data_IF_030916563816
#
_entry.id   IF_030916563816
#
_cell.length_a   1.000
_cell.length_b   1.000
_cell.length_c   1.000
_cell.angle_alpha   90.00
_cell.angle_beta   90.00
_cell.angle_gamma   90.00
#
_symmetry.space_group_name_H-M   'P 1'
#
loop_
_entity.id
_entity.type
_entity.pdbx_description
1 polymer ?
#
# COMPACT_ATOMS: atom_id res chain seq x y z
N UNK A 1 -22.94 -3.15 0.59
CA UNK A 1 -22.10 -4.31 -0.35
C UNK A 1 -21.05 -3.40 0.22
N UNK A 2 -19.56 -3.89 0.60
CA UNK A 2 -18.56 -3.19 0.96
C UNK A 2 -18.67 -2.32 2.44
N UNK A 3 -19.65 -2.75 3.16
CA UNK A 3 -19.94 -1.76 4.91
C UNK A 3 -18.73 -2.66 5.64
N UNK A 4 -18.17 -1.23 5.94
CA UNK A 4 -16.56 -1.60 6.82
C UNK A 4 -17.39 -0.86 8.16
N UNK A 5 -18.38 -0.72 8.53
CA UNK A 5 -18.75 -0.32 10.12
C UNK A 5 -18.23 -0.52 10.75
N UNK A 6 -17.70 -0.46 12.10
CA UNK A 6 -17.17 -0.66 13.51
C UNK A 6 -15.96 -1.38 12.88
N UNK A 7 -14.98 -1.17 11.89
CA UNK A 7 -14.13 -1.56 11.64
C UNK A 7 -12.80 -0.56 11.93
N UNK A 8 -11.63 -0.86 12.30
CA UNK A 8 -10.39 -0.18 12.24
C UNK A 8 -9.47 -0.32 11.64
N UNK A 9 -9.23 0.69 10.75
CA UNK A 9 -8.31 0.27 9.81
C UNK A 9 -7.02 0.97 9.66
N UNK A 10 -5.94 0.77 9.62
CA UNK A 10 -4.30 1.61 9.10
C UNK A 10 -4.04 1.86 8.05
N UNK A 11 -3.94 3.15 7.30
CA UNK A 11 -2.98 3.37 5.61
C UNK A 11 -1.83 3.70 5.74
N UNK A 12 -1.07 2.49 5.64
CA UNK A 12 0.86 3.35 5.24
C UNK A 12 1.33 4.27 4.39
N UNK A 13 1.69 5.25 4.82
CA UNK A 13 2.10 6.60 3.55
C UNK A 13 0.74 7.02 2.75
N UNK A 14 -0.76 7.17 3.87
CA UNK A 14 -1.75 7.83 3.03
C UNK A 14 -2.09 9.29 3.22
N UNK A 15 -0.91 10.11 3.39
CA UNK A 15 -1.06 11.53 3.59
C UNK A 15 -1.15 12.00 1.60
N UNK A 16 -0.74 11.43 1.10
CA UNK A 16 -1.38 11.74 -0.85
C UNK A 16 -1.75 10.53 -1.60
N UNK A 17 -1.98 10.61 -2.52
CA UNK A 17 -1.74 9.58 -3.52
C UNK A 17 -2.79 8.56 -3.47
N UNK A 18 -2.23 7.30 -3.85
CA UNK A 18 -2.94 6.22 -3.44
C UNK A 18 -3.53 6.08 -2.30
N UNK A 19 -2.56 5.85 -1.45
CA UNK A 19 -2.77 5.58 0.25
C UNK A 19 -3.84 6.81 0.62
N UNK A 20 -4.12 7.79 0.37
CA UNK A 20 -5.19 9.06 0.46
C UNK A 20 -6.32 8.28 -0.21
N UNK A 21 -6.32 8.46 -1.39
CA UNK A 21 -7.74 7.82 -1.57
C UNK A 21 -8.30 6.82 -1.48
N UNK A 22 -7.65 5.88 -0.49
CA UNK A 22 -7.67 4.51 -0.13
C UNK A 22 -8.24 4.81 1.00
N UNK A 23 -7.74 5.32 1.73
CA UNK A 23 -7.93 5.78 3.45
C UNK A 23 -9.01 6.58 3.62
N UNK A 24 -9.78 7.42 2.53
CA UNK A 24 -10.68 8.07 2.43
C UNK A 24 -11.94 7.09 1.77
N UNK A 25 -11.66 6.26 0.76
CA UNK A 25 -12.76 5.23 0.54
C UNK A 25 -13.00 4.30 1.87
N UNK A 26 -12.19 4.02 2.33
CA UNK A 26 -12.66 2.78 3.63
C UNK A 26 -13.39 3.71 4.89
N UNK A 27 -12.56 5.39 4.96
CA UNK A 27 -14.07 5.84 5.69
C UNK A 27 -15.27 6.23 4.97
N UNK A 28 -15.50 6.37 3.89
CA UNK A 28 -16.77 6.49 3.27
C UNK A 28 -17.31 5.43 3.51
N UNK A 29 -16.68 3.77 3.38
CA UNK A 29 -17.47 2.89 3.57
C UNK A 29 -17.79 2.95 4.84
N UNK A 30 -17.37 3.14 6.31
CA UNK A 30 -17.95 3.38 7.82
C UNK A 30 -16.49 3.05 8.59
N UNK A 31 -15.32 2.66 8.14
CA UNK A 31 -14.19 2.39 8.79
C UNK A 31 -13.65 3.25 9.72
N UNK A 32 -13.20 3.60 10.76
CA UNK A 32 -12.39 3.86 11.90
C UNK A 32 -11.02 4.14 11.12
N UNK A 33 -10.15 5.28 10.49
CA UNK A 33 -9.28 5.33 9.78
C UNK A 33 -7.83 6.01 10.35
N UNK A 34 -7.22 5.31 10.38
CA UNK A 34 -5.55 5.83 11.11
C UNK A 34 -4.66 5.90 9.38
N UNK A 35 -4.73 7.38 9.52
CA UNK A 35 -3.93 8.39 8.93
C UNK A 35 -2.15 8.28 9.23
N UNK A 36 -1.54 7.48 7.76
CA UNK A 36 0.24 7.49 8.59
C UNK A 36 0.93 8.08 7.52
N UNK A 37 2.00 8.96 8.65
CA UNK A 37 3.09 9.98 7.41
C UNK A 37 4.12 9.40 8.08
N UNK A 38 5.82 9.57 6.85
CA UNK A 38 6.66 9.14 7.71
C UNK A 38 7.28 10.13 8.71
N UNK A 39 7.13 11.50 8.37
CA UNK A 39 8.24 12.58 8.93
C UNK A 39 7.16 14.38 8.93
N UNK A 40 5.91 14.37 8.69
CA UNK A 40 5.27 15.23 8.86
C UNK A 40 4.12 15.17 9.37
N UNK A 41 3.84 15.67 10.85
CA UNK A 41 2.46 15.74 11.13
C UNK A 41 1.78 17.00 10.42
N UNK A 42 2.18 17.98 9.97
CA UNK A 42 1.20 19.07 9.24
C UNK A 42 0.43 18.01 7.71
N UNK A 43 1.69 17.28 6.92
CA UNK A 43 0.50 16.84 6.51
C UNK A 43 -0.37 15.42 6.62
N UNK A 44 -0.06 14.78 7.74
CA UNK A 44 -1.13 13.84 8.46
C UNK A 44 -2.53 14.48 8.36
N UNK A 45 -2.13 15.70 9.18
CA UNK A 45 -3.47 16.80 9.47
C UNK A 45 -4.30 17.23 8.81
N UNK A 46 -3.47 17.73 7.28
CA UNK A 46 -4.05 17.96 6.22
C UNK A 46 -5.04 16.60 5.47
N UNK A 47 -4.48 15.55 5.28
CA UNK A 47 -4.84 14.64 5.20
C UNK A 47 -6.18 13.82 6.36
N UNK A 48 -6.35 13.96 7.03
CA UNK A 48 -7.07 14.01 8.23
C UNK A 48 -8.16 14.77 8.22
N UNK A 49 -7.89 16.20 7.53
CA UNK A 49 -9.11 17.09 7.32
C UNK A 49 -9.56 16.99 6.06
N UNK A 50 -8.90 16.37 5.19
CA UNK A 50 -9.91 16.06 3.80
C UNK A 50 -10.52 14.77 4.08
N UNK A 51 -9.99 13.61 4.54
CA UNK A 51 -11.02 12.85 4.69
C UNK A 51 -12.20 12.82 5.32
N UNK A 52 -12.05 13.75 6.59
CA UNK A 52 -13.26 13.71 7.51
C UNK A 52 -12.98 13.25 8.81
N UNK A 53 -11.89 11.80 8.95
CA UNK A 53 -11.22 11.16 9.88
C UNK A 53 -10.65 11.93 11.11
N UNK A 54 -10.38 11.25 12.14
CA UNK A 54 -9.54 12.52 13.72
C UNK A 54 -8.77 11.56 13.35
N UNK A 55 -7.84 10.22 13.33
CA UNK A 55 -6.74 9.39 13.46
C UNK A 55 -5.58 9.84 12.39
N UNK A 56 -4.27 9.62 13.27
CA UNK A 56 -3.35 9.63 13.01
C UNK A 56 -2.39 9.19 13.63
N UNK A 57 -0.84 8.52 12.55
CA UNK A 57 0.38 8.61 13.16
C UNK A 57 1.97 8.89 12.27
N UNK A 58 2.41 9.61 12.96
CA UNK A 58 3.51 9.56 12.11
C UNK A 58 4.92 8.91 12.70
N UNK A 59 5.09 8.22 11.66
CA UNK A 59 6.88 7.13 12.48
C UNK A 59 7.19 6.95 11.02
N UNK A 60 8.85 7.08 10.83
CA UNK A 60 9.52 6.24 9.67
C UNK A 60 9.27 4.88 9.99
N UNK A 61 9.24 4.30 8.45
CA UNK A 61 8.86 3.06 8.46
C UNK A 61 10.34 2.12 8.51
N UNK A 62 11.46 2.98 8.27
CA UNK A 62 12.61 2.63 8.16
C UNK A 62 13.08 2.31 9.66
N UNK A 63 12.85 2.63 10.86
CA UNK A 63 12.95 2.65 11.97
C UNK A 63 12.34 1.23 12.58
N UNK A 64 13.55 0.72 12.92
CA UNK A 64 13.52 -0.73 13.32
C UNK A 64 11.69 -1.09 14.20
N UNK A 65 11.63 -0.03 15.23
CA UNK A 65 10.73 0.19 16.34
C UNK A 65 9.63 0.91 15.58
N UNK A 66 9.15 0.81 14.13
CA UNK A 66 8.20 1.64 13.40
C UNK A 66 7.14 0.55 13.74
N UNK A 67 6.84 -0.54 14.22
CA UNK A 67 5.18 -1.19 14.48
C UNK A 67 5.51 -1.46 15.63
N UNK A 68 6.01 -0.78 16.51
CA UNK A 68 5.88 -1.06 18.14
C UNK A 68 5.37 0.26 18.41
N UNK A 69 6.03 1.61 17.57
CA UNK A 69 5.58 2.81 17.69
C UNK A 69 4.13 3.17 17.46
N UNK A 70 4.01 2.59 16.13
CA UNK A 70 2.54 2.61 15.13
C UNK A 70 1.33 2.14 16.15
N UNK A 71 1.69 0.86 16.86
CA UNK A 71 0.44 0.05 17.39
C UNK A 71 0.54 0.68 18.55
N UNK A 72 1.44 1.25 19.36
CA UNK A 72 1.09 1.91 21.03
C UNK A 72 0.42 3.46 20.53
N UNK A 73 -0.15 3.65 19.03
CA UNK A 73 -0.73 4.92 18.83
C UNK A 73 -2.20 4.43 18.80
N UNK A 74 -2.24 3.24 17.62
CA UNK A 74 -3.40 2.51 16.69
C UNK A 74 -3.91 1.89 17.77
N UNK A 75 -3.45 1.09 18.93
CA UNK A 75 -3.85 0.02 19.05
C UNK A 75 -4.06 -1.34 18.40
N UNK A 76 -5.56 -2.10 18.67
CA UNK A 76 -6.10 -2.79 17.71
C UNK A 76 -6.42 -2.61 16.53
N UNK A 77 -6.40 -3.33 15.63
CA UNK A 77 -6.80 -3.06 14.44
C UNK A 77 -7.38 -4.46 12.96
N UNK A 78 -8.31 -4.26 12.97
CA UNK A 78 -9.09 -5.03 11.79
C UNK A 78 -8.45 -5.37 10.28
N UNK A 79 -7.83 -3.95 10.31
CA UNK A 79 -7.60 -4.03 8.22
C UNK A 79 -6.35 -3.02 8.91
N UNK A 80 -5.19 -3.53 7.71
CA UNK A 80 -4.00 -2.94 7.67
C UNK A 80 -3.56 -2.90 5.80
N UNK A 81 -3.29 -1.80 5.45
CA UNK A 81 -3.16 -1.16 4.17
C UNK A 81 -1.42 -1.11 4.56
N UNK A 82 -0.72 -1.78 3.62
CA UNK A 82 0.76 -1.51 3.40
C UNK A 82 1.15 -1.00 2.19
N UNK A 83 1.03 0.35 2.39
CA UNK A 83 0.96 1.11 0.84
C UNK A 83 2.19 2.21 0.99
N UNK A 84 2.61 2.47 2.21
CA UNK A 84 4.06 3.23 2.17
C UNK A 84 5.18 2.44 1.26
N UNK A 85 5.87 3.29 0.44
CA UNK A 85 6.94 2.53 -0.23
C UNK A 85 7.81 3.87 -0.38
N UNK A 86 9.20 3.65 -0.41
CA UNK A 86 10.47 4.73 -1.22
C UNK A 86 10.97 3.59 -2.41
N UNK A 87 11.14 4.67 -3.45
CA UNK A 87 11.42 4.41 -4.62
C UNK A 87 13.25 5.53 -5.45
N UNK A 88 14.12 5.16 -5.49
CA UNK A 88 15.33 5.59 -5.94
C UNK A 88 15.51 4.78 -7.46
N UNK A 89 14.90 5.81 -8.46
CA UNK A 89 14.95 5.80 -9.56
C UNK A 89 16.83 6.10 -10.04
N UNK A 90 17.70 5.06 -10.31
CA UNK A 90 18.63 4.94 -10.59
C UNK A 90 19.13 3.58 -11.46
N UNK A 91 20.49 3.69 -12.32
CA UNK A 91 20.98 2.65 -12.65
C UNK A 91 21.09 1.64 -11.96
N UNK A 92 21.23 0.42 -11.77
CA UNK A 92 21.17 -0.60 -11.18
C UNK A 92 22.52 -0.53 -10.56
N UNK A 93 23.96 -0.32 -10.88
CA UNK A 93 24.87 -0.31 -10.36
C UNK A 93 25.32 1.16 -9.68
N UNK A 94 24.39 2.10 -10.21
CA UNK A 94 24.41 3.10 -9.01
C UNK A 94 23.92 3.38 -7.37
N UNK A 95 22.99 2.78 -7.45
CA UNK A 95 21.95 2.07 -6.17
C UNK A 95 23.49 1.56 -5.07
N UNK A 96 23.14 3.06 -3.62
CA UNK A 96 24.15 2.80 -3.02
C UNK A 96 23.72 1.97 -1.70
N UNK A 97 24.25 1.35 -1.15
CA UNK A 97 23.92 0.73 0.10
C UNK A 97 22.88 1.29 1.16
N UNK A 98 23.08 2.74 1.25
CA UNK A 98 21.55 2.97 2.49
C UNK A 98 20.81 3.10 1.13
N UNK A 99 20.54 3.56 -0.01
CA UNK A 99 19.35 3.44 -0.69
C UNK A 99 19.00 1.89 -0.90
N UNK A 100 19.51 0.83 -1.09
CA UNK A 100 19.02 -0.48 -0.77
C UNK A 100 18.32 -0.69 0.30
N UNK A 101 18.97 -0.60 1.40
CA UNK A 101 18.85 -0.59 2.62
C UNK A 101 17.33 -0.10 3.41
N UNK A 102 16.93 1.61 2.73
CA UNK A 102 15.96 2.34 3.07
C UNK A 102 14.87 1.44 2.11
N UNK A 103 15.22 1.13 0.88
CA UNK A 103 14.38 0.50 0.35
C UNK A 103 13.57 -0.40 0.97
N UNK A 104 14.31 -1.49 1.07
CA UNK A 104 14.01 -2.92 1.80
C UNK A 104 13.70 -2.70 3.00
N UNK A 105 13.92 -1.91 3.89
CA UNK A 105 13.42 -1.37 5.21
C UNK A 105 11.83 -0.89 4.72
N UNK A 106 11.64 -0.37 4.09
CA UNK A 106 10.25 0.37 4.25
C UNK A 106 9.60 -0.56 3.44
N UNK A 107 9.63 -0.82 2.30
CA UNK A 107 8.82 -1.21 1.54
C UNK A 107 8.32 -2.89 1.74
N UNK A 108 9.90 -3.50 2.25
CA UNK A 108 9.44 -4.95 2.84
C UNK A 108 9.37 -5.08 4.74
N UNK A 109 10.57 -4.92 4.86
CA UNK A 109 10.94 -5.18 6.33
C UNK A 109 9.09 -4.87 7.68
N UNK A 110 9.24 -3.59 7.29
CA UNK A 110 8.32 -2.75 7.90
C UNK A 110 7.04 -3.50 7.68
N UNK A 111 6.30 -4.02 6.45
CA UNK A 111 5.62 -4.48 6.13
C UNK A 111 5.10 -5.74 7.12
N UNK A 112 6.47 -7.25 6.79
CA UNK A 112 6.11 -7.80 7.81
C UNK A 112 6.48 -7.39 9.46
N UNK A 113 6.54 -6.59 9.79
CA UNK A 113 7.15 -6.07 11.42
C UNK A 113 5.27 -5.44 11.18
N UNK A 114 4.40 -4.81 10.39
CA UNK A 114 3.36 -4.51 11.23
C UNK A 114 2.21 -5.57 10.66
N UNK A 115 2.58 -6.59 9.72
CA UNK A 115 1.73 -7.89 10.18
C UNK A 115 1.97 -8.63 10.99
N UNK A 116 2.82 -9.07 12.10
CA UNK A 116 3.47 -9.61 13.15
C UNK A 116 2.66 -9.07 14.16
N UNK A 117 2.47 -7.19 14.35
CA UNK A 117 1.89 -6.92 14.86
C UNK A 117 0.44 -6.82 15.16
N UNK A 118 -0.21 -6.89 14.18
CA UNK A 118 -1.07 -6.84 14.17
C UNK A 118 -2.28 -8.58 14.28
N UNK A 119 -1.29 -9.81 13.68
CA UNK A 119 -1.85 -10.48 13.64
C UNK A 119 -2.78 -11.51 15.06
N UNK A 120 -1.89 -11.30 16.27
CA UNK A 120 -2.43 -11.89 17.93
C UNK A 120 -4.08 -11.23 17.79
N UNK A 121 -4.62 -10.00 17.37
CA UNK A 121 -5.74 -9.33 17.77
C UNK A 121 -6.21 -10.14 16.59
N UNK A 122 -6.03 -9.96 15.10
CA UNK A 122 -6.84 -10.42 14.64
C UNK A 122 -7.20 -11.86 14.58
N UNK A 123 -5.73 -12.85 14.83
CA UNK A 123 -6.26 -14.40 15.09
C UNK A 123 -6.99 -14.73 16.46
N UNK A 124 -7.31 -13.68 17.14
CA UNK A 124 -8.27 -14.09 18.61
C UNK A 124 -9.42 -13.79 17.87
N UNK A 125 -9.78 -12.68 17.12
CA UNK A 125 -11.16 -12.21 16.76
C UNK A 125 -11.49 -12.64 15.62
N UNK A 126 -10.74 -13.57 15.05
CA UNK A 126 -10.99 -14.43 13.56
C UNK A 126 -11.81 -13.70 12.58
N UNK A 127 -11.24 -12.04 12.34
CA UNK A 127 -10.96 -11.27 11.31
C UNK A 127 -10.09 -10.78 11.12
N UNK A 128 -9.34 -11.04 9.79
CA UNK A 128 -8.00 -9.49 9.18
C UNK A 128 -8.39 -9.64 8.01
N UNK A 129 -7.93 -7.53 7.84
CA UNK A 129 -7.54 -7.82 6.07
C UNK A 129 -6.69 -7.06 5.78
N UNK A 130 -5.09 -7.41 5.27
CA UNK A 130 -4.01 -7.23 5.40
C UNK A 130 -4.04 -7.06 3.89
N UNK A 131 -3.30 -5.68 3.22
CA UNK A 131 -3.64 -5.65 2.00
C UNK A 131 -2.40 -4.73 1.28
N UNK A 132 -1.35 -5.34 0.85
CA UNK A 132 0.10 -5.00 0.42
C UNK A 132 -0.39 -4.14 -1.02
N UNK A 133 0.36 -2.63 -0.67
CA UNK A 133 0.29 -2.24 -2.49
C UNK A 133 1.88 -2.92 -3.14
N UNK A 134 1.35 -3.00 -4.33
CA UNK A 134 2.74 -3.85 -5.05
C UNK A 134 3.07 -2.61 -6.21
N UNK A 135 3.31 -3.34 -7.51
CA UNK A 135 3.53 -2.43 -8.46
C UNK A 135 3.94 -3.23 -9.54
N UNK A 136 2.87 -2.75 -10.91
CA UNK A 136 3.24 -2.86 -12.61
C UNK A 136 4.95 -3.55 -12.80
N UNK A 137 5.51 -2.84 -11.84
CA UNK A 137 6.65 -3.04 -11.69
C UNK A 137 7.23 -4.28 -11.61
N UNK A 138 6.66 -5.07 -11.03
CA UNK A 138 6.73 -7.03 -10.95
C UNK A 138 6.64 -7.64 -12.16
N UNK A 139 6.00 -7.14 -13.49
CA UNK A 139 5.98 -7.56 -14.51
C UNK A 139 6.38 -6.85 -15.30
N UNK A 140 6.47 -5.63 -15.25
CA UNK A 140 7.04 -4.93 -16.64
C UNK A 140 8.60 -3.80 -15.69
N UNK A 141 9.01 -4.47 -15.38
CA UNK A 141 10.32 -4.04 -15.06
C UNK A 141 11.29 -2.34 -15.73
N UNK A 142 11.04 -1.39 -15.31
CA UNK A 142 11.89 -0.10 -15.86
C UNK A 142 13.42 -0.22 -15.49
N UNK A 143 14.21 0.13 -16.31
CA UNK A 143 15.67 0.08 -16.24
C UNK A 143 15.83 0.78 -15.14
N UNK A 144 15.82 1.72 -14.49
CA UNK A 144 16.38 2.27 -13.29
C UNK A 144 14.92 2.20 -12.01
N UNK A 145 14.70 0.65 -11.60
CA UNK A 145 14.18 0.68 -10.74
C UNK A 145 14.36 -0.92 -10.19
N UNK A 146 15.03 -1.21 -10.67
CA UNK A 146 15.77 -2.86 -10.53
C UNK A 146 15.62 -3.50 -8.89
N UNK A 147 15.67 -2.05 -7.80
CA UNK A 147 15.90 -2.39 -6.56
C UNK A 147 14.35 -2.52 -5.74
N UNK A 148 13.33 -1.70 -6.16
CA UNK A 148 12.31 -1.21 -6.25
C UNK A 148 11.48 -2.50 -6.76
N UNK A 149 11.40 -3.05 -7.71
CA UNK A 149 10.97 -3.99 -8.65
C UNK A 149 11.35 -5.14 -7.35
N UNK A 150 12.31 -5.71 -7.07
CA UNK A 150 12.54 -6.70 -6.11
C UNK A 150 11.95 -6.51 -4.81
N UNK A 151 12.16 -5.61 -4.33
CA UNK A 151 11.38 -5.39 -3.17
C UNK A 151 9.76 -5.51 -3.37
N UNK A 152 9.15 -4.92 -4.22
CA UNK A 152 8.22 -5.09 -4.37
C UNK A 152 7.46 -7.14 -4.94
N UNK A 153 8.35 -7.26 -5.90
CA UNK A 153 8.32 -9.26 -5.81
C UNK A 153 8.29 -9.85 -4.53
N UNK A 154 9.80 -9.34 -3.51
CA UNK A 154 9.54 -9.77 -2.03
C UNK A 154 8.15 -9.50 -1.31
N UNK A 155 7.67 -8.48 -1.34
CA UNK A 155 6.38 -8.10 -0.60
C UNK A 155 5.27 -9.37 -1.39
N UNK A 156 5.12 -9.41 -2.60
CA UNK A 156 4.03 -10.63 -2.57
C UNK A 156 4.12 -11.59 -2.79
N UNK A 157 5.89 -12.38 -2.61
CA UNK A 157 6.40 -13.45 -2.09
C UNK A 157 5.67 -13.89 -0.46
N UNK A 158 5.96 -12.88 0.18
CA UNK A 158 5.03 -12.61 1.75
C UNK A 158 4.03 -12.51 1.76
N UNK A 159 3.27 -12.18 0.82
CA UNK A 159 1.57 -12.26 0.78
C UNK A 159 1.22 -13.34 0.62
N UNK A 160 1.91 -14.29 -0.08
CA UNK A 160 1.67 -15.79 -0.81
C UNK A 160 1.65 -16.56 0.48
N UNK A 161 2.96 -16.15 1.70
CA UNK A 161 3.34 -17.37 2.44
C UNK A 161 2.90 -17.26 3.47
N UNK A 162 2.25 -15.81 3.96
CA UNK A 162 1.46 -15.61 4.86
C UNK A 162 0.21 -15.82 4.90
N UNK A 163 -0.53 -15.80 3.93
CA UNK A 163 -2.10 -15.75 3.65
C UNK A 163 -2.23 -17.19 4.10
N UNK A 164 -1.00 -18.01 3.68
CA UNK A 164 -1.43 -19.78 3.65
C UNK A 164 -1.39 -20.33 5.13
N UNK A 165 -0.99 -19.23 5.75
CA UNK A 165 -0.26 -19.50 7.32
C UNK A 165 -1.48 -18.70 8.42
N UNK A 166 -2.21 -17.70 8.29
CA UNK A 166 -3.24 -16.86 8.67
C UNK A 166 -4.63 -17.67 8.21
N UNK A 167 -4.78 -17.88 6.93
CA UNK A 167 -6.19 -18.55 6.14
C UNK A 167 -7.32 -19.22 7.33
N UNK A 168 -6.77 -20.40 8.05
CA UNK A 168 -7.71 -21.03 9.11
C UNK A 168 -7.78 -19.71 9.86
N UNK A 169 -7.58 -18.86 10.83
CA UNK A 169 -7.78 -17.81 11.71
C UNK A 169 -9.02 -17.00 10.68
N UNK A 170 -9.17 -16.95 9.37
CA UNK A 170 -10.18 -16.03 9.12
C UNK A 170 -9.36 -14.33 8.53
N UNK A 171 -8.30 -14.40 8.49
CA UNK A 171 -7.40 -13.55 7.72
C UNK A 171 -7.23 -13.88 6.79
N UNK A 172 -7.27 -12.85 5.94
CA UNK A 172 -6.83 -12.65 4.45
C UNK A 172 -5.79 -11.34 4.18
N UNK A 173 -4.51 -12.28 3.73
CA UNK A 173 -3.87 -11.69 3.00
C UNK A 173 -3.60 -11.15 1.19
N UNK A 174 -3.41 -10.05 0.67
CA UNK A 174 -3.42 -9.77 -0.58
C UNK A 174 -2.70 -8.70 -0.72
N UNK A 175 -2.53 -8.61 -2.70
CA UNK A 175 -1.84 -7.52 -2.78
C UNK A 175 -2.86 -6.80 -3.75
N UNK A 176 -2.63 -5.59 -3.83
CA UNK A 176 -2.93 -4.44 -4.70
C UNK A 176 -1.81 -4.07 -5.58
N UNK A 177 -2.36 -4.35 -7.10
CA UNK A 177 -0.89 -4.00 -7.87
C UNK A 177 -1.54 -2.59 -9.03
N UNK A 178 -1.09 -1.45 -8.52
CA UNK A 178 -1.23 -0.73 -9.77
C UNK A 178 -0.23 -0.35 -10.44
N UNK A 179 -0.80 0.36 -11.88
CA UNK A 179 0.33 0.47 -13.21
C UNK A 179 1.04 1.86 -12.80
N UNK A 180 0.84 3.07 -14.15
CA UNK A 180 1.33 4.27 -13.75
C UNK A 180 -0.05 4.66 -13.17
N UNK A 181 -0.15 5.34 -12.21
CA UNK A 181 -1.14 6.56 -11.06
C UNK A 181 -0.71 7.77 -11.47
N UNK A 182 -1.42 8.57 -11.62
CA UNK A 182 -1.41 10.18 -11.93
C UNK A 182 -1.19 10.57 -10.01
N UNK A 183 -0.29 10.57 -10.02
CA UNK A 183 0.27 10.98 -8.07
C UNK A 183 1.53 11.86 -8.26
N UNK A 184 1.63 12.88 -6.70
CA UNK A 184 2.54 13.19 -6.75
C UNK A 184 3.64 12.76 -6.99
N UNK A 185 3.84 11.56 -6.63
CA UNK A 185 5.39 10.70 -7.24
C UNK A 185 5.77 11.16 -8.91
N UNK A 186 4.47 10.83 -9.57
CA UNK A 186 5.22 10.62 -10.99
C UNK A 186 4.47 11.76 -11.80
N UNK A 187 4.16 12.91 -11.28
CA UNK A 187 3.97 14.09 -11.58
C UNK A 187 5.17 14.72 -12.66
N UNK A 188 6.41 14.23 -12.12
CA UNK A 188 7.62 15.11 -12.68
C UNK A 188 7.60 14.14 -14.39
N UNK A 189 7.37 12.85 -14.23
CA UNK A 189 7.46 12.13 -14.70
C UNK A 189 6.34 12.43 -16.09
N UNK A 190 5.11 12.47 -15.74
CA UNK A 190 3.85 12.94 -16.24
C UNK A 190 3.64 14.16 -17.18
N UNK A 191 4.25 15.15 -16.87
CA UNK A 191 4.88 16.53 -16.94
C UNK A 191 6.06 17.05 -18.21
N UNK A 192 6.52 15.56 -18.40
CA UNK A 192 7.24 15.67 -19.68
C UNK A 192 6.34 15.22 -20.83
N UNK A 193 6.21 15.88 -21.64
CA UNK A 193 5.48 15.44 -22.98
C UNK A 193 5.87 14.14 -23.76
N UNK A 194 6.88 14.15 -23.58
CA UNK A 194 7.51 12.99 -24.53
C UNK A 194 7.77 11.65 -23.81
N UNK A 195 7.74 11.86 -22.34
CA UNK A 195 7.96 10.72 -21.57
C UNK A 195 6.62 10.04 -21.23
N UNK A 196 5.68 11.52 -20.95
CA UNK A 196 4.50 10.67 -20.86
C UNK A 196 3.53 10.08 -22.14
N UNK A 197 3.81 10.98 -23.42
CA UNK A 197 3.85 9.62 -24.70
C UNK A 197 4.16 8.53 -24.58
N UNK A 198 5.10 8.73 -24.70
CA UNK A 198 5.83 6.94 -24.38
C UNK A 198 5.41 6.35 -23.05
N UNK A 199 4.95 6.71 -21.85
CA UNK A 199 4.63 5.79 -20.88
C UNK A 199 3.17 4.90 -21.14
N UNK A 200 2.35 6.52 -21.88
CA UNK A 200 1.01 6.04 -22.15
C UNK A 200 0.44 5.71 -23.44
N UNK A 201 1.99 5.30 -24.09
CA UNK A 201 1.43 4.12 -25.34
C UNK A 201 2.05 2.83 -24.86
N UNK A 202 2.70 2.58 -23.58
CA UNK A 202 2.65 1.14 -23.18
C UNK A 202 1.45 0.48 -22.44
N UNK A 203 0.65 1.37 -21.98
CA UNK A 203 -1.19 1.49 -21.10
C UNK A 203 -1.95 1.00 -22.40
N UNK A 204 -2.48 -0.12 -22.51
CA UNK A 204 -3.16 -0.12 -23.32
C UNK A 204 -4.69 0.44 -23.51
N UNK A 205 -5.08 0.73 -22.08
CA UNK A 205 -6.10 2.06 -22.21
C UNK A 205 -5.78 3.13 -22.19
N UNK A 206 -4.81 3.60 -22.78
CA UNK A 206 -4.48 4.63 -23.38
C UNK A 206 -4.31 6.20 -22.00
N UNK A 207 -4.58 5.66 -21.08
CA UNK A 207 -4.16 6.93 -20.22
C UNK A 207 -3.17 6.28 -18.81
N UNK A 208 -3.47 7.05 -17.66
CA UNK A 208 -2.67 6.76 -16.56
C UNK A 208 -3.96 6.68 -15.94
N UNK A 209 -3.86 5.66 -14.71
CA UNK A 209 -5.23 5.94 -13.81
C UNK A 209 -4.81 7.10 -12.75
N UNK A 210 -6.23 7.02 -12.33
CA UNK A 210 -6.30 8.32 -10.99
C UNK A 210 -5.54 7.34 -9.52
N UNK A 211 -5.44 7.90 -8.43
CA UNK A 211 -5.59 7.38 -7.01
C UNK A 211 -6.79 6.61 -6.97
N UNK A 212 -7.86 7.34 -7.19
CA UNK A 212 -9.31 6.65 -7.27
C UNK A 212 -9.28 5.07 -7.51
N UNK A 213 -8.65 4.97 -9.10
CA UNK A 213 -9.07 4.14 -9.72
C UNK A 213 -8.43 2.55 -8.95
N UNK A 214 -7.39 2.69 -7.82
CA UNK A 214 -7.35 1.88 -6.61
C UNK A 214 -8.46 1.59 -5.59
N UNK A 215 -8.88 2.80 -5.20
CA UNK A 215 -9.84 2.65 -3.86
C UNK A 215 -10.63 1.61 -4.25
N UNK A 216 -11.63 0.92 -5.03
CA UNK A 216 -12.28 0.06 -5.22
C UNK A 216 -12.09 -1.44 -4.96
N UNK A 217 -10.77 -1.55 -5.94
CA UNK A 217 -10.30 -2.93 -5.42
C UNK A 217 -9.81 -3.03 -4.03
N UNK A 218 -9.29 -1.79 -3.47
CA UNK A 218 -8.71 -1.47 -2.50
C UNK A 218 -10.27 -2.16 -0.99
N UNK A 219 -11.33 -1.66 -1.20
CA UNK A 219 -12.30 -1.85 -0.05
C UNK A 219 -12.99 -3.43 -0.55
N UNK A 220 -12.79 -3.85 -1.70
CA UNK A 220 -13.32 -5.18 -1.97
C UNK A 220 -12.20 -6.03 -0.95
N UNK A 221 -10.88 -5.96 -1.52
CA UNK A 221 -10.22 -6.54 -0.60
C UNK A 221 -10.20 -6.72 1.22
N UNK A 222 -10.51 -5.49 1.83
CA UNK A 222 -11.34 -5.04 3.12
C UNK A 222 -12.08 -6.09 3.66
N UNK A 223 -13.54 -6.13 2.76
CA UNK A 223 -14.47 -6.66 2.64
C UNK A 223 -14.63 -7.79 3.73
N UNK A 224 -16.02 -8.03 4.11
CA UNK A 224 -16.56 -9.57 4.08
C UNK A 224 -16.86 -10.21 2.85
N UNK A 225 -16.88 -9.78 1.51
CA UNK A 225 -17.05 -9.95 0.17
C UNK A 225 -16.32 -10.79 -0.34
N UNK A 226 -14.82 -10.27 0.08
CA UNK A 226 -13.70 -11.05 -0.15
C UNK A 226 -13.18 -12.18 1.04
N UNK A 227 -14.00 -12.81 1.47
CA UNK A 227 -13.57 -13.40 2.69
C UNK A 227 -12.80 -14.57 2.17
N UNK A 228 -12.74 -15.23 1.05
CA UNK A 228 -12.30 -16.34 0.09
C UNK A 228 -11.49 -16.21 -0.80
N UNK A 229 -10.86 -14.82 -1.15
CA UNK A 229 -9.90 -14.34 -1.79
C UNK A 229 -8.25 -13.80 -0.63
N UNK A 230 -7.54 -14.78 -1.06
CA UNK A 230 -6.55 -15.13 0.23
C UNK A 230 -5.53 -15.00 -0.75
N UNK A 231 -3.89 -14.13 -0.67
CA UNK A 231 -2.60 -14.89 -1.07
C UNK A 231 -2.91 -14.44 -2.92
N UNK A 232 -3.76 -13.55 -3.23
CA UNK A 232 -4.10 -13.17 -4.53
C UNK A 232 -3.48 -11.60 -5.27
N UNK A 233 -3.81 -11.49 -6.03
CA UNK A 233 -3.51 -10.23 -6.52
C UNK A 233 -4.15 -9.45 -7.39
N UNK A 234 -4.85 -8.25 -7.21
CA UNK A 234 -5.48 -7.46 -7.80
C UNK A 234 -4.77 -6.11 -8.86
N UNK A 235 -4.71 -6.53 -10.21
CA UNK A 235 -4.02 -5.48 -11.03
C UNK A 235 -4.71 -4.57 -11.37
N UNK A 236 -4.66 -3.27 -11.45
CA UNK A 236 -4.96 -1.77 -11.15
C UNK A 236 -4.47 -1.10 -12.57
N UNK A 237 -4.17 -0.85 -13.91
CA UNK A 237 -2.68 -0.87 -14.48
C UNK A 237 -3.72 -0.48 -15.84
N UNK A 238 -4.73 -0.35 -16.40
CA UNK A 238 -5.22 -0.29 -17.53
C UNK A 238 -4.64 -1.02 -18.62
N UNK A 239 -4.17 -2.81 -18.48
CA UNK A 239 -3.81 -3.22 -19.03
C UNK A 239 -2.22 -3.64 -19.08
N UNK A 240 -1.20 -2.43 -18.02
CA UNK A 240 0.01 -1.97 -18.47
C UNK A 240 1.08 -3.47 -18.65
N UNK A 241 0.40 -4.69 -17.46
CA UNK A 241 1.00 -5.97 -17.31
C UNK A 241 0.86 -6.82 -18.39
N UNK A 242 0.15 -6.66 -19.03
CA UNK A 242 0.34 -7.56 -20.55
C UNK A 242 1.19 -7.76 -21.80
#
# INVERSE_FOLDING_TARGET
MFDLTGKKALVTGSTQGIGLAIAKALHDAGAEVWVHGATSEEKCKKAVAEIGCKNYVVKNLADKDCAEIIYNVTGDLDIVILNASVQYRKHWDEITRDELDTQMSVNFAASLALMQKYFPYMKEHKFGRIVTVGSVQQYKPHVDMAVYAASKDAQMSLVRNVAKQVAPYGITVNNLCPGVIATPRNDAALSDPEYNKKVLAGIPAGYAGLAEDCAPAAIFLCSEESRYVTGSEIIVDGGMHL
#
